data_IF_167811313066
#
_entry.id   IF_167811313066
#
_cell.length_a   1.000
_cell.length_b   1.000
_cell.length_c   1.000
_cell.angle_alpha   90.00
_cell.angle_beta   90.00
_cell.angle_gamma   90.00
#
_symmetry.space_group_name_H-M   'P 1'
#
loop_
_entity.id
_entity.type
_entity.pdbx_description
1 polymer ?
#
# COMPACT_ATOMS: atom_id res chain seq x y z
N UNK A 1 -25.51 26.05 128.21
CA UNK A 1 -26.23 24.82 128.16
C UNK A 1 -25.48 24.17 127.05
N UNK A 2 -24.22 23.37 126.89
CA UNK A 2 -24.05 22.12 127.55
C UNK A 2 -24.87 21.26 126.91
N UNK A 3 -24.69 20.43 125.82
CA UNK A 3 -23.53 19.56 125.54
C UNK A 3 -22.94 19.50 124.25
N UNK A 4 -21.66 18.81 123.28
CA UNK A 4 -21.01 18.55 124.05
C UNK A 4 -20.12 18.17 122.92
N UNK A 5 -18.30 17.70 122.86
CA UNK A 5 -17.65 17.82 122.03
C UNK A 5 -17.51 16.24 121.63
N UNK A 6 -17.19 15.59 120.42
CA UNK A 6 -16.52 14.83 119.50
C UNK A 6 -15.75 15.06 118.46
N UNK A 7 -14.23 15.01 118.28
CA UNK A 7 -13.26 14.59 117.75
C UNK A 7 -13.14 13.25 116.68
N UNK A 8 -12.47 13.26 115.96
CA UNK A 8 -12.03 12.09 115.84
C UNK A 8 -12.48 11.40 114.09
N UNK A 9 -12.11 11.07 112.88
CA UNK A 9 -10.63 11.17 112.30
C UNK A 9 -10.52 10.23 111.14
N UNK A 10 -9.21 10.89 110.10
CA UNK A 10 -8.90 10.43 108.83
C UNK A 10 -9.04 9.47 108.34
N UNK A 11 -9.33 9.10 106.90
CA UNK A 11 -9.10 7.98 106.14
C UNK A 11 -8.79 8.56 104.60
N UNK A 12 -7.62 8.39 104.01
CA UNK A 12 -7.22 9.14 102.99
C UNK A 12 -8.09 7.90 101.24
N UNK A 13 -8.21 8.65 100.34
CA UNK A 13 -8.10 7.89 99.12
C UNK A 13 -7.53 9.00 97.46
N UNK A 14 -6.48 8.74 97.93
CA UNK A 14 -5.68 9.05 96.24
C UNK A 14 -6.64 7.87 95.34
N UNK A 15 -7.17 8.60 94.44
CA UNK A 15 -7.31 8.14 93.35
C UNK A 15 -7.00 8.09 91.83
N UNK A 16 -6.50 7.91 90.73
CA UNK A 16 -5.07 7.98 89.79
C UNK A 16 -6.13 8.41 89.15
N UNK A 17 -5.48 9.22 87.59
CA UNK A 17 -6.05 9.04 86.28
C UNK A 17 -5.63 8.09 85.34
N UNK A 18 -6.13 7.90 84.38
CA UNK A 18 -5.30 7.43 83.43
C UNK A 18 -5.64 8.19 82.04
N UNK A 19 -5.14 8.96 81.26
CA UNK A 19 -4.88 8.80 80.31
C UNK A 19 -5.25 8.20 78.92
N UNK A 20 -5.34 9.50 77.83
CA UNK A 20 -5.31 9.23 76.51
C UNK A 20 -5.10 8.10 75.99
N UNK A 21 -6.21 6.99 75.62
CA UNK A 21 -5.98 5.83 74.63
C UNK A 21 -5.95 6.74 72.79
N UNK A 22 -4.94 6.19 72.65
CA UNK A 22 -4.65 6.63 70.62
C UNK A 22 -3.72 5.22 70.71
N UNK A 23 -4.90 4.38 70.40
CA UNK A 23 -4.03 2.67 70.08
C UNK A 23 -5.28 2.08 69.97
N UNK A 24 -6.12 2.18 68.99
CA UNK A 24 -7.05 1.14 68.47
C UNK A 24 -7.27 1.06 67.27
N UNK A 25 -6.13 0.62 66.10
CA UNK A 25 -6.01 0.50 64.97
C UNK A 25 -5.13 -0.35 64.73
N UNK A 26 -4.52 -1.64 65.37
CA UNK A 26 -3.65 -2.47 65.24
C UNK A 26 -3.96 -4.10 65.41
N UNK A 27 -5.00 -4.05 66.38
CA UNK A 27 -5.53 -5.27 66.38
C UNK A 27 -6.80 -6.14 65.52
N UNK A 28 -6.77 -5.50 64.25
CA UNK A 28 -8.33 -6.21 63.98
C UNK A 28 -7.24 -7.05 62.00
N UNK A 29 -5.68 -6.24 61.89
CA UNK A 29 -4.85 -7.16 60.87
C UNK A 29 -4.72 -7.98 61.34
N UNK A 30 -4.62 -8.93 62.33
CA UNK A 30 -4.03 -10.16 63.07
C UNK A 30 -4.91 -11.40 63.37
N UNK A 31 -6.31 -10.78 63.87
CA UNK A 31 -6.90 -12.07 63.69
C UNK A 31 -8.10 -12.55 62.26
N UNK A 32 -8.51 -11.41 62.01
CA UNK A 32 -9.13 -11.89 60.46
C UNK A 32 -8.04 -11.74 58.90
N UNK A 33 -6.99 -11.97 59.53
CA UNK A 33 -6.32 -12.12 58.15
C UNK A 33 -6.58 -13.05 56.59
N UNK A 34 -6.91 -14.14 57.23
CA UNK A 34 -7.26 -15.12 56.84
C UNK A 34 -8.64 -14.89 55.66
N UNK A 35 -9.43 -14.02 56.17
CA UNK A 35 -10.56 -13.65 55.28
C UNK A 35 -10.12 -12.73 54.25
N UNK A 36 -9.67 -11.42 54.66
CA UNK A 36 -8.76 -10.84 53.38
C UNK A 36 -7.91 -11.06 52.37
N UNK A 37 -7.15 -12.91 52.85
CA UNK A 37 -6.86 -13.37 51.93
C UNK A 37 -7.82 -14.27 51.16
N UNK A 38 -8.57 -14.55 51.60
CA UNK A 38 -9.57 -15.60 50.88
C UNK A 38 -10.74 -14.53 50.28
N UNK A 39 -10.84 -13.64 50.74
CA UNK A 39 -11.60 -12.07 49.21
C UNK A 39 -10.25 -12.11 48.50
N UNK A 40 -9.45 -11.45 48.79
CA UNK A 40 -7.90 -11.51 47.68
C UNK A 40 -8.13 -12.49 46.48
N UNK A 41 -7.99 -13.90 47.17
CA UNK A 41 -8.32 -14.96 46.49
C UNK A 41 -9.42 -14.72 45.51
N UNK A 42 -10.26 -14.91 45.66
CA UNK A 42 -11.58 -14.64 45.18
C UNK A 42 -11.59 -13.59 43.97
N UNK A 43 -11.11 -12.38 44.45
CA UNK A 43 -11.16 -11.22 43.55
C UNK A 43 -9.83 -11.69 42.47
N UNK A 44 -8.97 -12.12 42.77
CA UNK A 44 -8.15 -12.23 42.12
C UNK A 44 -8.42 -13.58 40.83
N UNK A 45 -9.27 -14.44 41.33
CA UNK A 45 -9.73 -15.82 40.80
C UNK A 45 -11.07 -14.84 39.79
N UNK A 46 -11.34 -13.84 40.10
CA UNK A 46 -12.57 -13.37 39.37
C UNK A 46 -11.59 -12.30 38.23
N UNK A 47 -11.12 -11.44 38.35
CA UNK A 47 -10.05 -10.35 37.80
C UNK A 47 -9.60 -10.88 36.56
N UNK A 48 -8.73 -11.86 37.02
CA UNK A 48 -7.33 -12.74 36.06
C UNK A 48 -8.16 -13.12 34.51
N UNK A 49 -9.04 -13.95 35.20
CA UNK A 49 -9.95 -14.48 34.07
C UNK A 49 -10.38 -13.01 33.18
N UNK A 50 -11.19 -12.24 33.60
CA UNK A 50 -11.64 -10.68 33.24
C UNK A 50 -10.82 -10.54 32.41
N UNK A 51 -9.29 -9.88 32.70
CA UNK A 51 -8.65 -9.47 32.04
C UNK A 51 -7.77 -9.88 30.89
N UNK A 52 -7.97 -11.64 31.29
CA UNK A 52 -7.16 -12.93 30.35
C UNK A 52 -7.93 -12.37 29.15
N UNK A 53 -9.58 -12.80 29.50
CA UNK A 53 -10.44 -13.00 28.47
C UNK A 53 -10.87 -12.32 27.63
N UNK A 54 -11.27 -11.45 28.44
CA UNK A 54 -11.68 -10.06 27.66
C UNK A 54 -10.96 -8.84 27.34
N UNK A 55 -10.08 -8.36 28.41
CA UNK A 55 -9.41 -6.73 28.41
C UNK A 55 -8.49 -7.65 27.10
N UNK A 56 -7.72 -8.38 27.20
CA UNK A 56 -6.18 -8.74 26.57
C UNK A 56 -6.84 -8.51 24.91
N UNK A 57 -7.89 -9.63 24.53
CA UNK A 57 -7.98 -9.48 22.76
C UNK A 57 -8.64 -7.88 22.88
N UNK A 58 -9.41 -7.40 23.47
CA UNK A 58 -9.97 -6.37 22.90
C UNK A 58 -8.36 -5.28 22.86
N UNK A 59 -7.48 -4.98 23.70
CA UNK A 59 -6.68 -4.30 23.25
C UNK A 59 -5.71 -4.56 22.11
N UNK A 60 -4.81 -6.11 22.02
CA UNK A 60 -4.67 -6.78 21.03
C UNK A 60 -5.59 -5.89 19.67
N UNK A 61 -6.87 -6.37 19.33
CA UNK A 61 -7.06 -5.70 18.15
C UNK A 61 -7.30 -4.22 18.00
N UNK A 62 -7.30 -3.63 19.13
CA UNK A 62 -7.26 -2.41 19.46
C UNK A 62 -5.60 -2.01 18.68
N UNK A 63 -5.04 -2.62 19.04
CA UNK A 63 -3.13 -2.44 18.85
C UNK A 63 -3.10 -2.34 17.10
N UNK A 64 -3.46 -3.59 16.88
CA UNK A 64 -3.27 -4.16 15.09
C UNK A 64 -4.41 -2.99 14.34
N UNK A 65 -5.19 -2.72 14.73
CA UNK A 65 -6.46 -1.31 14.40
C UNK A 65 -5.42 -0.04 14.39
N UNK A 66 -4.95 0.17 15.45
CA UNK A 66 -4.13 1.39 15.35
C UNK A 66 -2.41 1.72 14.93
N UNK A 67 -2.75 0.38 14.08
CA UNK A 67 -1.17 0.61 13.69
C UNK A 67 -0.80 1.06 12.47
N UNK A 68 0.21 1.91 11.70
CA UNK A 68 -0.07 2.18 10.44
C UNK A 68 1.29 1.38 9.77
N UNK A 69 0.44 1.12 8.81
CA UNK A 69 1.00 -0.04 7.29
C UNK A 69 1.78 1.28 6.69
N UNK A 70 2.73 1.41 6.09
CA UNK A 70 3.12 2.21 4.85
C UNK A 70 4.28 1.32 4.14
N UNK A 71 3.70 1.47 2.80
CA UNK A 71 4.21 0.47 2.10
C UNK A 71 5.59 1.48 1.19
N UNK A 72 6.50 1.01 1.34
CA UNK A 72 8.22 1.79 0.89
C UNK A 72 8.09 1.52 -0.17
N UNK A 73 8.00 -0.04 -0.68
CA UNK A 73 8.57 -0.01 -2.45
C UNK A 73 7.56 -1.41 -2.71
N UNK A 74 7.28 -1.32 -4.05
CA UNK A 74 7.15 -2.69 -4.42
C UNK A 74 7.55 -3.04 -5.39
N UNK A 75 8.30 -4.13 -6.20
CA UNK A 75 8.88 -4.98 -7.01
C UNK A 75 8.41 -6.03 -7.44
N UNK A 76 7.64 -6.22 -8.76
CA UNK A 76 7.52 -6.88 -9.44
C UNK A 76 8.31 -7.71 -10.90
N UNK A 77 8.85 -9.10 -10.62
CA UNK A 77 9.94 -9.27 -11.82
C UNK A 77 9.39 -10.78 -12.36
N UNK A 78 9.67 -11.44 -13.09
CA UNK A 78 9.73 -13.25 -13.39
C UNK A 78 8.52 -12.92 -13.92
N UNK A 79 7.49 -12.10 -14.73
CA UNK A 79 6.14 -12.41 -15.03
C UNK A 79 6.01 -13.19 -15.98
N UNK A 80 5.00 -14.03 -15.69
CA UNK A 80 4.75 -15.16 -16.75
C UNK A 80 3.31 -15.17 -16.47
N UNK A 81 2.08 -15.60 -17.25
CA UNK A 81 0.99 -15.19 -18.19
C UNK A 81 0.25 -15.63 -16.92
N UNK A 82 0.28 -16.53 -15.76
CA UNK A 82 -0.32 -16.54 -14.40
C UNK A 82 0.61 -16.62 -13.06
N UNK A 83 1.36 -16.24 -13.22
CA UNK A 83 2.35 -16.30 -12.07
C UNK A 83 3.32 -14.63 -12.03
N UNK A 84 3.92 -14.09 -10.94
CA UNK A 84 4.99 -13.17 -10.85
C UNK A 84 5.66 -13.34 -9.92
N UNK A 85 6.84 -13.09 -9.88
CA UNK A 85 7.55 -12.91 -8.73
C UNK A 85 6.94 -10.83 -7.45
N UNK A 86 6.41 -11.18 -6.45
CA UNK A 86 6.25 -10.21 -5.82
C UNK A 86 7.23 -9.77 -4.66
N UNK A 87 7.65 -8.67 -4.64
CA UNK A 87 8.43 -8.15 -3.51
C UNK A 87 8.41 -6.91 -2.70
N UNK A 88 7.87 -6.74 -1.40
CA UNK A 88 7.17 -5.93 -0.84
C UNK A 88 7.60 -5.66 0.65
N UNK A 89 8.15 -4.30 0.00
CA UNK A 89 8.90 -3.85 1.56
C UNK A 89 7.97 -2.53 2.07
N UNK A 90 7.50 -2.92 3.55
CA UNK A 90 6.98 -2.01 4.12
C UNK A 90 7.11 -1.92 5.78
N UNK A 91 6.76 -0.45 5.88
CA UNK A 91 7.45 -0.24 7.48
C UNK A 91 5.76 0.18 8.35
N UNK A 92 5.75 -0.69 9.45
CA UNK A 92 4.75 -0.52 10.31
C UNK A 92 5.11 -0.35 11.76
N UNK A 93 4.16 0.99 11.51
CA UNK A 93 4.29 1.75 13.01
C UNK A 93 3.41 1.70 14.24
N UNK A 94 3.56 1.41 15.26
CA UNK A 94 2.95 1.34 16.66
C UNK A 94 3.39 2.48 17.66
N UNK A 95 2.38 2.71 19.16
CA UNK A 95 2.73 3.38 19.98
C UNK A 95 4.22 2.63 21.25
N UNK A 96 4.63 1.39 20.27
CA UNK A 96 5.73 1.08 20.92
C UNK A 96 5.21 0.56 22.25
N UNK A 97 4.17 0.30 22.91
CA UNK A 97 3.55 0.39 24.16
C UNK A 97 3.54 -0.96 24.72
N UNK A 98 3.33 -2.01 23.84
CA UNK A 98 2.73 -3.62 24.14
C UNK A 98 3.41 -4.33 23.07
N UNK A 99 4.76 -5.08 23.76
CA UNK A 99 4.98 -6.07 23.20
C UNK A 99 4.55 -7.70 22.64
N UNK A 100 4.62 -7.69 21.62
CA UNK A 100 3.54 -8.76 21.33
C UNK A 100 3.96 -9.38 19.83
N UNK A 101 4.32 -10.62 19.61
CA UNK A 101 4.39 -11.52 18.67
C UNK A 101 3.63 -11.86 17.94
N UNK A 102 3.41 -11.31 16.66
CA UNK A 102 1.96 -11.40 15.47
C UNK A 102 2.17 -12.54 14.73
N UNK A 103 1.70 -13.73 14.70
CA UNK A 103 1.96 -15.20 14.33
C UNK A 103 2.24 -14.54 12.59
N UNK A 104 2.46 -15.01 11.42
CA UNK A 104 2.28 -14.92 10.32
C UNK A 104 1.11 -15.86 9.61
N UNK A 105 0.46 -15.09 8.69
CA UNK A 105 -1.20 -15.35 7.90
C UNK A 105 -1.04 -15.60 6.90
N UNK A 106 -1.96 -15.78 6.41
CA UNK A 106 -2.61 -15.19 4.90
C UNK A 106 -3.26 -14.21 4.52
N UNK A 107 -3.39 -13.55 3.84
CA UNK A 107 -4.37 -12.50 3.44
C UNK A 107 -4.91 -12.23 2.26
N UNK A 108 -6.27 -11.81 1.90
CA UNK A 108 -6.57 -11.52 0.82
C UNK A 108 -6.39 -9.96 0.60
N UNK A 109 -6.14 -9.38 -0.59
CA UNK A 109 -6.36 -8.01 -1.32
C UNK A 109 -7.06 -7.51 -2.15
N UNK A 110 -8.29 -6.61 -1.88
CA UNK A 110 -9.22 -6.40 -2.55
C UNK A 110 -9.13 -4.71 -2.90
N UNK A 111 -9.85 -4.99 -4.24
CA UNK A 111 -9.50 -3.66 -4.86
C UNK A 111 -11.29 -3.24 -4.28
N UNK A 112 -11.31 -1.55 -4.01
CA UNK A 112 -12.14 -1.20 -3.36
C UNK A 112 -13.34 -0.06 -4.22
N UNK A 113 -12.46 0.11 -5.32
CA UNK A 113 -12.80 0.78 -6.31
C UNK A 113 -13.92 0.20 -7.43
N UNK A 114 -14.53 -0.90 -6.90
CA UNK A 114 -15.59 -1.65 -7.82
C UNK A 114 -16.40 -2.18 -6.63
N UNK A 115 -17.84 -2.17 -7.15
CA UNK A 115 -18.99 -2.53 -6.50
C UNK A 115 -19.33 -3.47 -6.91
N UNK A 116 -19.21 -4.80 -6.16
CA UNK A 116 -19.04 -5.04 -4.74
C UNK A 116 -17.58 -5.10 -4.98
N UNK A 117 -16.48 -5.06 -3.36
CA UNK A 117 -15.02 -5.28 -3.90
C UNK A 117 -14.58 -6.46 -4.51
N UNK A 118 -13.48 -6.23 -5.45
CA UNK A 118 -13.13 -7.31 -5.89
C UNK A 118 -11.73 -7.92 -4.79
N UNK A 119 -11.86 -9.29 -4.63
CA UNK A 119 -10.20 -10.00 -4.39
C UNK A 119 -9.55 -10.32 -5.71
N UNK A 120 -8.55 -9.89 -5.74
CA UNK A 120 -7.74 -10.12 -6.78
C UNK A 120 -6.16 -10.77 -6.59
N UNK A 121 -5.96 -10.87 -5.63
CA UNK A 121 -4.26 -11.39 -4.47
C UNK A 121 -4.70 -11.91 -3.64
N UNK A 122 -3.34 -13.00 -3.23
CA UNK A 122 -3.46 -13.57 -1.75
C UNK A 122 -2.22 -12.93 -1.44
N UNK A 123 -1.84 -12.65 0.04
CA UNK A 123 0.20 -12.23 0.49
C UNK A 123 0.13 -13.10 1.81
N UNK A 124 1.44 -13.66 1.72
CA UNK A 124 1.30 -14.24 3.11
C UNK A 124 2.45 -13.39 3.89
N UNK A 125 2.13 -12.93 4.86
CA UNK A 125 2.71 -12.22 6.05
C UNK A 125 3.47 -12.97 6.50
N UNK A 126 4.91 -12.91 7.02
CA UNK A 126 5.68 -13.35 8.03
C UNK A 126 5.26 -13.34 9.24
N UNK A 127 5.47 -14.28 10.55
CA UNK A 127 5.69 -13.77 11.48
C UNK A 127 6.60 -12.61 12.02
N UNK A 128 6.17 -11.93 12.83
CA UNK A 128 6.61 -9.92 13.38
C UNK A 128 6.61 -10.00 14.75
N UNK A 129 7.23 -9.32 14.75
CA UNK A 129 7.52 -8.80 16.80
C UNK A 129 7.29 -7.00 16.90
N UNK A 130 5.82 -6.88 17.14
CA UNK A 130 5.57 -5.47 17.87
C UNK A 130 6.95 -4.56 18.24
N UNK A 131 7.60 -3.72 17.58
CA UNK A 131 7.60 -2.80 18.23
C UNK A 131 7.95 -1.08 17.46
N UNK A 132 8.21 -0.46 17.63
CA UNK A 132 7.54 1.29 17.92
C UNK A 132 7.76 1.56 16.07
N UNK A 133 8.71 0.63 15.42
CA UNK A 133 9.09 1.00 14.19
C UNK A 133 9.67 -0.43 13.70
N UNK A 134 8.85 -1.15 12.95
CA UNK A 134 9.29 -2.55 12.41
C UNK A 134 9.13 -2.39 10.96
N UNK A 135 10.24 -2.98 10.38
CA UNK A 135 9.96 -3.42 8.65
C UNK A 135 9.52 -5.19 8.50
N UNK A 136 8.77 -4.57 7.30
CA UNK A 136 7.96 -6.02 7.18
C UNK A 136 8.46 -6.36 5.54
N UNK A 137 9.26 -7.40 5.28
CA UNK A 137 9.95 -7.66 3.51
C UNK A 137 8.72 -8.87 3.83
N UNK A 138 8.34 -8.92 2.50
CA UNK A 138 7.74 -9.77 1.85
C UNK A 138 8.47 -10.46 0.56
N UNK A 139 8.68 -11.66 0.03
CA UNK A 139 9.19 -12.24 -1.09
C UNK A 139 8.45 -13.32 -1.87
N UNK A 140 7.68 -13.15 -2.57
CA UNK A 140 7.12 -14.55 -2.85
C UNK A 140 6.69 -14.90 -4.49
N UNK A 141 6.27 -15.95 -5.15
CA UNK A 141 5.11 -15.82 -6.09
C UNK A 141 3.70 -15.71 -5.93
N UNK A 142 3.45 -15.55 -6.82
CA UNK A 142 1.83 -14.94 -6.62
C UNK A 142 1.64 -15.84 -7.81
N UNK A 143 0.55 -16.50 -7.67
CA UNK A 143 -0.32 -17.62 -8.62
C UNK A 143 -1.98 -16.58 -8.58
N UNK A 144 -2.45 -16.25 -9.64
CA UNK A 144 -3.45 -15.80 -10.13
C UNK A 144 -4.57 -16.64 -10.00
N UNK A 145 -5.48 -16.62 -8.49
CA UNK A 145 -6.49 -17.94 -8.38
C UNK A 145 -7.80 -17.07 -9.50
N UNK A 146 -7.82 -16.01 -9.88
CA UNK A 146 -8.87 -14.69 -10.23
C UNK A 146 -8.07 -13.81 -11.45
N UNK A 147 -8.00 -14.47 -12.75
CA UNK A 147 -6.99 -13.86 -13.60
C UNK A 147 -7.65 -12.27 -13.95
N UNK A 148 -9.22 -12.55 -14.15
CA UNK A 148 -9.82 -11.21 -14.51
C UNK A 148 -10.03 -10.67 -13.53
N UNK A 149 -9.50 -10.70 -12.50
CA UNK A 149 -9.46 -9.62 -10.87
C UNK A 149 -8.41 -9.27 -11.18
N UNK A 150 -7.13 -9.93 -11.34
CA UNK A 150 -5.53 -8.95 -11.70
C UNK A 150 -5.63 -8.33 -12.89
N UNK A 151 -6.71 -8.36 -13.85
CA UNK A 151 -6.67 -7.68 -15.39
C UNK A 151 -7.36 -6.24 -14.80
N UNK A 152 -8.18 -6.15 -13.90
CA UNK A 152 -8.92 -5.53 -13.34
C UNK A 152 -8.19 -4.15 -12.64
N UNK A 153 -7.71 -5.30 -12.23
CA UNK A 153 -7.02 -4.22 -10.89
C UNK A 153 -5.75 -3.61 -11.84
N UNK A 154 -5.42 -4.17 -12.78
CA UNK A 154 -3.88 -3.56 -13.31
C UNK A 154 -4.44 -2.81 -14.13
N UNK A 155 -6.04 -2.56 -14.93
CA UNK A 155 -6.64 -1.45 -15.41
C UNK A 155 -6.77 -0.69 -14.71
N UNK A 156 -7.14 -0.65 -13.49
CA UNK A 156 -7.10 0.55 -12.29
C UNK A 156 -6.12 1.04 -12.37
N UNK A 157 -4.69 0.48 -11.93
CA UNK A 157 -3.66 0.74 -11.22
C UNK A 157 -2.81 1.59 -12.95
N UNK A 158 -2.94 1.12 -13.70
CA UNK A 158 -2.62 1.69 -14.82
C UNK A 158 -3.04 3.64 -15.27
N UNK A 159 -4.57 3.06 -15.56
CA UNK A 159 -5.64 4.77 -15.16
C UNK A 159 -5.66 5.66 -14.75
N UNK A 160 -5.64 4.88 -13.46
CA UNK A 160 -6.23 6.14 -12.66
C UNK A 160 -4.97 6.60 -11.49
N UNK A 161 -5.07 7.89 -10.77
CA UNK A 161 -4.27 8.38 -10.42
C UNK A 161 -3.82 7.84 -8.98
N UNK A 162 -4.83 7.25 -8.31
CA UNK A 162 -5.17 6.87 -7.28
C UNK A 162 -6.12 5.39 -7.21
N UNK A 163 -5.94 4.26 -6.58
CA UNK A 163 -6.58 3.73 -6.34
C UNK A 163 -7.04 3.17 -5.02
N UNK A 164 -7.91 2.33 -4.34
CA UNK A 164 -7.82 2.17 -2.86
C UNK A 164 -8.16 0.14 -2.71
N UNK A 165 -6.97 -0.40 -2.03
CA UNK A 165 -6.45 -1.60 -1.50
C UNK A 165 -7.08 -1.68 -0.47
N UNK A 166 -7.62 -3.19 0.21
CA UNK A 166 -7.78 -3.25 1.09
C UNK A 166 -7.30 -4.60 1.21
N UNK A 167 -6.68 -4.69 2.51
CA UNK A 167 -5.97 -5.99 2.74
C UNK A 167 -6.69 -6.82 4.47
N UNK A 168 -6.95 -7.71 4.06
CA UNK A 168 -7.48 -8.54 4.95
C UNK A 168 -7.38 -9.98 5.47
N UNK A 169 -7.00 -10.25 6.70
CA UNK A 169 -6.65 -11.32 6.67
C UNK A 169 -6.64 -12.15 8.78
N UNK A 170 -6.89 -13.26 9.23
CA UNK A 170 -6.91 -13.14 10.49
C UNK A 170 -5.24 -13.79 10.99
N UNK A 171 -4.90 -13.34 11.96
CA UNK A 171 -3.82 -13.52 12.82
C UNK A 171 -4.22 -14.15 14.13
N UNK A 172 -3.00 -14.55 15.00
CA UNK A 172 -2.94 -14.53 16.15
C UNK A 172 -1.93 -13.79 16.89
N UNK A 173 -1.87 -12.79 17.89
CA UNK A 173 -1.21 -12.35 18.72
C UNK A 173 -0.90 -12.72 19.98
N UNK A 174 0.49 -13.06 20.11
CA UNK A 174 0.78 -13.47 21.33
C UNK A 174 1.37 -11.95 22.77
N UNK A 175 0.63 -11.87 23.32
CA UNK A 175 1.40 -10.36 24.14
C UNK A 175 2.70 -11.18 25.46
N UNK A 176 4.04 -10.43 25.15
CA UNK A 176 4.57 -10.97 25.93
C UNK A 176 4.78 -11.30 27.34
N UNK A 177 4.82 -12.31 28.25
CA UNK A 177 4.16 -12.60 29.50
C UNK A 177 3.01 -13.26 29.36
N UNK A 178 2.17 -13.61 28.52
CA UNK A 178 1.23 -14.40 28.70
C UNK A 178 1.81 -15.55 27.69
N UNK A 179 1.01 -16.52 27.76
CA UNK A 179 1.77 -18.03 27.19
C UNK A 179 0.52 -18.24 26.36
N UNK A 180 -1.02 -17.39 25.94
CA UNK A 180 -1.52 -17.32 25.20
C UNK A 180 -1.39 -16.85 23.93
N UNK A 181 -2.67 -17.32 22.92
CA UNK A 181 -2.29 -16.59 21.98
C UNK A 181 -4.16 -16.20 21.27
N UNK A 182 -4.02 -15.18 21.12
CA UNK A 182 -5.35 -13.86 20.74
C UNK A 182 -5.73 -14.03 19.39
N UNK A 183 -6.74 -14.26 18.93
CA UNK A 183 -7.09 -14.16 17.50
C UNK A 183 -7.09 -12.65 17.43
N UNK A 184 -6.84 -11.77 16.51
CA UNK A 184 -7.38 -10.68 16.15
C UNK A 184 -7.19 -10.94 14.36
N UNK A 185 -8.33 -9.94 14.05
CA UNK A 185 -8.43 -9.87 12.68
C UNK A 185 -7.33 -8.68 11.91
N UNK A 186 -6.70 -8.87 11.37
CA UNK A 186 -6.08 -7.98 10.01
C UNK A 186 -6.95 -7.34 9.06
N UNK A 187 -7.48 -5.83 9.19
CA UNK A 187 -7.78 -4.91 8.09
C UNK A 187 -7.06 -3.55 8.07
N UNK A 188 -6.43 -3.17 6.64
CA UNK A 188 -6.38 -2.17 6.53
C UNK A 188 -6.75 -1.70 4.56
N UNK A 189 -6.88 -0.65 4.72
CA UNK A 189 -7.07 0.37 3.49
C UNK A 189 -6.05 0.91 3.30
N UNK A 190 -5.57 0.71 2.05
CA UNK A 190 -3.77 1.39 1.84
C UNK A 190 -4.72 2.34 0.26
N UNK A 191 -4.71 3.64 0.13
CA UNK A 191 -4.65 4.34 -1.07
C UNK A 191 -3.23 4.50 -1.64
N UNK A 192 -3.13 3.74 -2.90
CA UNK A 192 -1.73 3.72 -3.80
C UNK A 192 -2.19 4.71 -4.60
N UNK A 193 -0.80 5.22 -5.45
CA UNK A 193 -0.77 6.18 -6.33
C UNK A 193 -0.41 5.06 -7.54
N UNK A 194 -1.15 5.09 -8.72
CA UNK A 194 -1.43 4.49 -9.61
C UNK A 194 -0.78 5.78 -10.80
N UNK A 195 -0.40 4.67 -12.15
CA UNK A 195 0.37 5.30 -13.43
C UNK A 195 -0.21 6.19 -14.07
N UNK A 196 -1.65 6.58 -13.87
CA UNK A 196 -2.36 7.99 -14.30
C UNK A 196 -2.07 7.69 -15.94
N UNK A 197 -2.32 6.81 -16.80
CA UNK A 197 -2.07 6.56 -18.01
C UNK A 197 -0.48 7.17 -18.69
N UNK A 198 0.63 7.64 -17.95
CA UNK A 198 1.61 8.20 -18.16
C UNK A 198 1.83 9.58 -18.14
N UNK A 199 0.82 9.99 -17.88
CA UNK A 199 0.58 11.27 -17.87
C UNK A 199 2.15 12.14 -18.04
N UNK A 200 2.40 12.68 -18.79
CA UNK A 200 3.60 13.43 -18.86
C UNK A 200 4.81 12.91 -19.77
N UNK A 201 4.41 11.64 -20.71
CA UNK A 201 4.95 11.18 -21.59
C UNK A 201 5.63 12.14 -22.46
N UNK A 202 7.48 11.92 -22.49
CA UNK A 202 7.31 12.60 -23.71
C UNK A 202 8.51 11.92 -24.61
N UNK A 203 7.84 12.43 -26.04
CA UNK A 203 9.28 11.74 -26.93
C UNK A 203 10.44 12.84 -27.32
N UNK A 204 11.64 12.11 -27.45
CA UNK A 204 12.64 13.32 -27.95
C UNK A 204 13.28 12.04 -28.88
N UNK A 205 14.35 12.69 -29.90
CA UNK A 205 15.36 12.89 -30.79
C UNK A 205 14.71 11.99 -31.93
N UNK A 206 12.74 12.34 -32.59
CA UNK A 206 12.24 11.60 -33.56
C UNK A 206 13.24 11.82 -34.70
N UNK A 207 13.37 10.62 -35.38
CA UNK A 207 13.87 9.93 -36.17
C UNK A 207 13.41 9.86 -37.42
N UNK A 208 12.99 9.88 -38.83
CA UNK A 208 12.18 8.82 -39.68
C UNK A 208 13.09 8.89 -40.89
N UNK A 209 12.66 7.53 -42.15
CA UNK A 209 12.87 7.96 -43.26
C UNK A 209 11.47 7.26 -44.11
N UNK A 210 12.01 6.78 -45.25
CA UNK A 210 11.20 6.54 -46.25
C UNK A 210 10.94 4.97 -46.62
N UNK A 211 11.61 4.23 -45.73
CA UNK A 211 11.08 2.32 -45.60
C UNK A 211 9.67 2.33 -45.47
N UNK A 212 9.27 0.86 -45.56
CA UNK A 212 8.27 0.64 -45.36
C UNK A 212 7.69 -0.02 -43.71
N UNK A 213 9.03 -0.27 -43.15
CA UNK A 213 8.95 -0.55 -41.95
C UNK A 213 10.26 -0.15 -41.32
N UNK A 214 10.72 -0.03 -40.03
CA UNK A 214 10.98 0.74 -39.05
C UNK A 214 11.33 1.95 -39.99
N UNK A 215 10.52 2.62 -39.99
CA UNK A 215 10.10 3.65 -40.77
C UNK A 215 10.20 5.18 -39.55
N UNK A 216 10.54 5.03 -38.40
CA UNK A 216 10.32 5.68 -37.14
C UNK A 216 11.82 5.27 -35.89
N UNK A 217 12.07 6.01 -35.21
CA UNK A 217 12.49 5.71 -34.29
C UNK A 217 12.54 6.74 -33.17
N UNK A 218 12.45 6.83 -31.99
CA UNK A 218 12.77 7.65 -30.63
C UNK A 218 13.07 7.51 -29.42
N UNK A 219 13.49 8.55 -28.47
CA UNK A 219 13.73 8.14 -27.13
C UNK A 219 12.08 8.45 -26.44
N UNK A 220 11.48 7.63 -25.83
CA UNK A 220 10.44 7.35 -25.09
C UNK A 220 10.90 8.00 -23.21
N UNK A 221 10.58 8.77 -22.49
CA UNK A 221 10.46 8.95 -21.40
C UNK A 221 9.17 8.41 -20.31
N UNK A 222 9.15 7.50 -20.11
CA UNK A 222 7.87 7.25 -19.61
C UNK A 222 8.02 7.54 -18.03
N UNK A 223 7.06 8.68 -17.61
CA UNK A 223 6.88 8.82 -16.07
C UNK A 223 6.50 7.70 -15.39
N UNK A 224 7.02 6.95 -14.09
CA UNK A 224 6.70 6.40 -12.87
C UNK A 224 5.96 7.29 -12.09
N UNK A 225 5.03 7.69 -11.70
CA UNK A 225 4.64 8.53 -9.87
C UNK A 225 4.44 7.59 -8.77
N UNK A 226 4.81 6.16 -9.38
CA UNK A 226 4.05 5.27 -7.98
C UNK A 226 5.64 4.51 -7.20
N UNK A 227 5.41 3.59 -6.22
CA UNK A 227 6.96 3.44 -5.85
C UNK A 227 7.03 1.77 -6.32
N UNK A 228 6.06 1.51 -7.35
CA UNK A 228 6.14 0.24 -8.21
C UNK A 228 7.35 0.07 -9.18
N UNK A 229 8.40 -1.12 -9.16
CA UNK A 229 9.69 -1.54 -10.06
C UNK A 229 8.55 -2.82 -10.70
N UNK A 230 8.23 -2.08 -11.73
CA UNK A 230 7.60 -3.08 -12.95
C UNK A 230 8.14 -4.26 -14.15
N UNK A 231 8.46 -4.93 -14.21
CA UNK A 231 9.46 -5.87 -14.98
C UNK A 231 7.96 -5.99 -16.34
N UNK A 232 8.05 -5.35 -17.71
CA UNK A 232 6.58 -5.62 -17.96
C UNK A 232 7.33 -6.67 -19.44
N UNK A 233 8.65 -6.35 -19.56
CA UNK A 233 9.07 -7.01 -21.22
C UNK A 233 9.06 -5.95 -22.37
N UNK A 234 8.41 -7.07 -23.72
CA UNK A 234 8.53 -6.49 -24.78
C UNK A 234 7.00 -5.69 -24.95
N UNK A 235 6.35 -4.29 -25.13
CA UNK A 235 5.35 -4.29 -25.49
C UNK A 235 5.29 -3.38 -27.00
N UNK A 236 3.93 -3.59 -27.32
CA UNK A 236 3.49 -3.29 -29.08
C UNK A 236 2.33 -2.45 -28.36
N UNK A 237 1.89 -1.29 -29.71
CA UNK A 237 1.34 -0.57 -29.46
C UNK A 237 0.53 -0.19 -30.56
N UNK A 238 -0.38 -0.01 -30.76
CA UNK A 238 -1.54 0.48 -32.41
C UNK A 238 -0.70 2.18 -31.95
N UNK A 239 -0.58 3.02 -33.06
CA UNK A 239 -0.40 4.40 -33.22
C UNK A 239 -1.62 4.89 -33.74
N UNK A 240 -2.41 5.68 -33.22
CA UNK A 240 -3.54 6.34 -34.10
C UNK A 240 -3.10 7.89 -34.14
N UNK A 241 -3.67 8.17 -35.33
CA UNK A 241 -3.62 9.60 -35.50
C UNK A 241 -5.34 9.70 -35.82
N UNK A 242 -5.57 11.22 -34.96
CA UNK A 242 -6.71 11.37 -34.99
C UNK A 242 -7.88 10.04 -35.11
N UNK A 243 -7.36 9.40 -34.69
CA UNK A 243 -8.83 8.22 -34.36
C UNK A 243 -7.76 7.08 -35.31
N UNK A 244 -7.40 6.99 -36.25
CA UNK A 244 -7.23 6.75 -37.38
C UNK A 244 -5.89 5.39 -36.99
N UNK A 245 -5.72 4.22 -36.79
CA UNK A 245 -4.61 3.33 -36.97
C UNK A 245 -3.48 3.66 -38.62
N UNK A 246 -2.51 4.31 -37.48
CA UNK A 246 -1.20 4.20 -38.71
C UNK A 246 -0.22 3.67 -38.59
N UNK A 247 -0.32 2.53 -37.82
CA UNK A 247 0.70 1.82 -37.75
C UNK A 247 0.69 1.14 -36.27
N UNK A 248 1.98 0.71 -35.74
CA UNK A 248 2.60 -0.27 -35.00
C UNK A 248 4.30 0.05 -34.19
N UNK A 249 4.03 0.31 -32.78
CA UNK A 249 5.01 0.85 -31.96
C UNK A 249 5.39 -0.13 -31.08
N UNK A 250 7.19 -0.06 -31.21
CA UNK A 250 7.66 -1.28 -30.28
C UNK A 250 8.72 -0.48 -29.32
N UNK A 251 8.41 -1.47 -28.33
CA UNK A 251 9.59 -0.92 -27.06
C UNK A 251 9.97 -1.99 -26.58
N UNK A 252 11.45 -2.39 -26.24
CA UNK A 252 11.73 -4.19 -25.36
C UNK A 252 12.12 -3.42 -24.15
N UNK A 253 12.22 -4.83 -23.20
CA UNK A 253 12.88 -5.13 -22.49
C UNK A 253 12.42 -4.55 -21.34
N UNK A 254 10.57 -3.45 -21.48
CA UNK A 254 10.61 -2.86 -20.17
C UNK A 254 10.53 -2.95 -19.01
N UNK A 255 11.40 -2.10 -18.15
CA UNK A 255 11.32 -2.10 -16.62
C UNK A 255 10.75 -0.98 -15.78
N UNK A 256 10.09 -0.57 -15.79
CA UNK A 256 9.59 0.52 -15.31
C UNK A 256 9.81 0.69 -13.43
N UNK A 257 10.48 1.59 -13.50
CA UNK A 257 11.38 1.91 -12.13
C UNK A 257 10.58 3.16 -11.69
N UNK A 258 10.08 3.98 -10.22
CA UNK A 258 9.96 5.28 -10.02
C UNK A 258 10.75 6.29 -10.30
N UNK A 259 10.16 6.90 -10.73
CA UNK A 259 10.42 8.54 -11.61
C UNK A 259 10.43 8.34 -12.99
N UNK A 260 11.41 9.05 -13.63
CA UNK A 260 11.47 8.93 -15.26
C UNK A 260 12.40 7.66 -15.59
N UNK A 261 11.60 7.10 -16.68
CA UNK A 261 11.97 6.00 -17.46
C UNK A 261 12.54 6.05 -19.13
N UNK A 262 13.60 6.29 -18.99
CA UNK A 262 14.07 6.09 -20.66
C UNK A 262 14.55 5.08 -21.47
N UNK A 263 13.44 4.93 -22.39
CA UNK A 263 13.14 3.93 -24.01
C UNK A 263 13.80 4.32 -25.23
N UNK A 264 14.11 3.70 -25.72
CA UNK A 264 14.62 3.13 -27.30
C UNK A 264 13.43 2.95 -27.73
N UNK A 265 12.50 3.36 -28.26
CA UNK A 265 11.13 2.73 -29.50
C UNK A 265 11.22 3.20 -30.84
N UNK A 266 10.82 2.12 -31.65
CA UNK A 266 10.82 2.39 -32.83
C UNK A 266 9.49 1.87 -33.56
N UNK A 267 8.95 2.16 -34.98
CA UNK A 267 7.16 1.88 -35.39
C UNK A 267 7.61 1.79 -36.87
N UNK A 268 6.48 1.37 -37.24
CA UNK A 268 6.19 0.84 -38.56
C UNK A 268 4.88 2.05 -39.02
N UNK A 269 4.99 3.21 -39.30
CA UNK A 269 4.07 3.85 -39.73
C UNK A 269 3.49 4.16 -41.39
N UNK A 270 2.57 4.07 -41.60
CA UNK A 270 2.07 4.65 -42.68
C UNK A 270 1.91 6.27 -42.73
N UNK A 271 2.64 7.08 -43.48
CA UNK A 271 3.16 7.76 -44.16
C UNK A 271 2.18 9.21 -44.67
N UNK A 272 1.89 8.57 -45.51
CA UNK A 272 0.66 9.35 -46.22
C UNK A 272 -0.55 10.32 -44.90
N UNK A 273 -0.69 9.52 -44.27
CA UNK A 273 -2.09 10.35 -43.52
C UNK A 273 -0.96 11.21 -42.48
N UNK A 274 0.41 11.17 -42.18
CA UNK A 274 1.35 12.10 -41.30
C UNK A 274 1.48 13.26 -42.00
N UNK A 275 2.15 12.71 -43.31
CA UNK A 275 2.43 13.94 -43.78
C UNK A 275 0.91 15.07 -44.19
N UNK A 276 0.00 14.30 -44.58
CA UNK A 276 -1.06 15.28 -44.74
C UNK A 276 -1.59 15.73 -43.37
N UNK A 277 -1.41 15.31 -42.15
CA UNK A 277 -1.25 15.86 -41.30
C UNK A 277 -0.76 17.26 -40.55
N UNK A 278 0.66 16.99 -41.49
CA UNK A 278 1.48 18.65 -41.60
C UNK A 278 1.62 19.45 -42.00
N UNK A 279 0.29 19.27 -43.11
CA UNK A 279 -0.26 20.46 -43.96
C UNK A 279 -1.01 21.31 -43.38
N UNK A 280 -1.74 20.99 -42.72
CA UNK A 280 -2.95 21.47 -41.62
C UNK A 280 -2.47 21.86 -39.99
N UNK A 281 -3.30 22.59 -39.96
CA UNK A 281 -2.93 23.78 -38.85
C UNK A 281 -3.77 22.70 -37.51
N UNK A 282 -3.02 22.54 -36.33
CA UNK A 282 -2.06 23.42 -35.79
C UNK A 282 -0.94 22.64 -36.27
N UNK A 283 -0.47 21.82 -36.70
CA UNK A 283 0.95 20.99 -36.95
C UNK A 283 1.33 21.75 -37.73
N UNK A 284 0.95 22.05 -39.01
CA UNK A 284 1.68 22.49 -40.33
C UNK A 284 2.50 23.96 -38.98
N UNK A 285 2.19 24.78 -38.65
CA UNK A 285 2.79 25.81 -37.68
C UNK A 285 3.78 25.16 -36.45
N UNK A 286 3.85 24.15 -35.95
CA UNK A 286 4.26 23.75 -35.09
C UNK A 286 5.14 22.70 -35.04
N UNK A 287 5.03 22.17 -36.05
CA UNK A 287 5.56 20.52 -36.14
C UNK A 287 5.33 19.75 -35.67
N UNK A 288 4.16 19.57 -34.66
CA UNK A 288 3.76 18.74 -33.50
C UNK A 288 2.99 18.57 -34.03
N UNK A 289 2.62 16.48 -33.76
CA UNK A 289 1.75 15.61 -34.09
C UNK A 289 1.25 15.05 -32.56
N UNK A 290 0.01 15.02 -32.41
CA UNK A 290 -0.18 14.12 -31.05
C UNK A 290 -0.91 12.92 -31.73
N UNK A 291 0.32 12.05 -31.15
CA UNK A 291 -0.02 10.42 -31.22
C UNK A 291 -0.59 9.75 -30.11
N UNK A 292 -1.70 8.95 -30.59
CA UNK A 292 -2.54 8.17 -29.33
C UNK A 292 -2.21 7.12 -29.52
N UNK A 293 -1.34 5.87 -28.51
CA UNK A 293 -1.09 4.52 -28.43
C UNK A 293 -2.34 4.22 -27.76
N UNK A 294 -2.58 2.61 -28.07
CA UNK A 294 -3.36 1.78 -27.46
C UNK A 294 -2.34 0.51 -27.29
N UNK A 295 -2.55 -0.01 -26.15
CA UNK A 295 -1.82 -1.56 -25.67
C UNK A 295 -2.28 -2.86 -26.65
N UNK A 296 -1.25 -3.15 -27.07
CA UNK A 296 -1.51 -4.16 -28.34
C UNK A 296 -0.99 -5.72 -28.08
N UNK A 297 -0.16 -5.46 -28.01
CA UNK A 297 0.59 -7.06 -26.87
C UNK A 297 1.68 -6.73 -26.06
N UNK A 298 1.56 -7.83 -24.63
CA UNK A 298 2.51 -7.60 -24.13
C UNK A 298 3.60 -8.75 -24.01
N UNK A 299 4.57 -9.20 -24.23
CA UNK A 299 4.97 -10.63 -24.27
C UNK A 299 6.77 -10.67 -23.24
N UNK A 300 6.67 -11.34 -22.05
CA UNK A 300 7.81 -11.49 -21.44
C UNK A 300 8.13 -13.07 -21.30
N UNK A 301 9.87 -13.60 -22.01
CA UNK A 301 10.18 -14.83 -21.97
C UNK A 301 9.68 -15.48 -23.35
N UNK A 302 8.84 -15.03 -24.14
CA UNK A 302 8.23 -15.67 -25.29
C UNK A 302 7.10 -15.83 -24.81
N UNK A 303 6.71 -15.22 -23.98
CA UNK A 303 4.91 -15.50 -23.34
C UNK A 303 4.14 -14.39 -23.40
N UNK A 304 3.06 -14.21 -23.67
CA UNK A 304 2.01 -13.12 -23.69
C UNK A 304 1.67 -13.34 -22.66
N UNK A 305 1.97 -11.78 -21.54
CA UNK A 305 1.54 -11.23 -20.22
C UNK A 305 0.20 -10.57 -20.63
N UNK A 306 -0.75 -11.29 -20.32
CA UNK A 306 -2.58 -10.83 -20.61
C UNK A 306 -2.82 -9.68 -19.31
N UNK A 307 -2.27 -9.74 -18.32
CA UNK A 307 -2.56 -8.79 -17.32
C UNK A 307 -1.98 -7.35 -17.30
N UNK A 308 -0.83 -7.29 -18.17
CA UNK A 308 -0.48 -5.59 -18.73
C UNK A 308 -0.88 -5.81 -19.85
N UNK A 309 -1.22 -6.32 -21.06
CA UNK A 309 -1.63 -6.39 -22.17
C UNK A 309 -3.13 -5.61 -22.01
N UNK A 310 -4.27 -6.21 -21.49
CA UNK A 310 -5.11 -5.62 -21.52
C UNK A 310 -5.45 -4.36 -20.27
N UNK A 311 -4.19 -4.16 -19.71
CA UNK A 311 -3.96 -3.02 -19.56
C UNK A 311 -4.07 -1.98 -19.88
N UNK A 312 -2.89 -2.12 -20.44
CA UNK A 312 -2.73 -0.96 -21.99
C UNK A 312 -3.80 -0.82 -22.87
N UNK A 313 -4.78 -1.95 -23.23
CA UNK A 313 -5.15 -1.76 -24.08
C UNK A 313 -6.64 -1.09 -23.30
N UNK A 314 -6.60 -0.87 -21.88
CA UNK A 314 -7.92 -0.20 -21.61
C UNK A 314 -8.07 1.42 -21.50
N UNK A 315 -7.19 2.13 -22.17
CA UNK A 315 -6.52 3.42 -22.20
C UNK A 315 -5.62 3.72 -23.08
N UNK A 316 -5.79 4.82 -23.58
CA UNK A 316 -4.68 5.69 -24.08
C UNK A 316 -3.69 6.30 -24.23
N UNK A 317 -2.35 6.63 -24.20
CA UNK A 317 -2.14 6.95 -23.91
C UNK A 317 -1.58 8.26 -24.71
N UNK A 318 -1.44 9.50 -24.74
CA UNK A 318 -1.10 10.74 -26.21
C UNK A 318 0.30 11.50 -25.34
N UNK A 319 1.42 10.95 -27.08
CA UNK A 319 2.65 11.86 -26.99
C UNK A 319 2.40 12.58 -28.23
N UNK A 320 2.54 13.98 -27.82
CA UNK A 320 3.05 15.08 -28.51
C UNK A 320 4.58 14.59 -29.43
N UNK A 321 4.87 14.30 -30.61
CA UNK A 321 5.94 14.18 -31.45
C UNK A 321 6.04 15.63 -32.53
N UNK A 322 7.40 16.11 -32.37
CA UNK A 322 8.01 16.75 -33.14
C UNK A 322 8.15 15.93 -34.40
N UNK A 323 7.20 15.89 -35.22
CA UNK A 323 7.47 15.25 -36.61
C UNK A 323 7.55 16.21 -37.67
N UNK A 324 7.40 17.32 -38.11
CA UNK A 324 7.75 18.23 -38.84
C UNK A 324 9.65 18.44 -38.58
N UNK A 325 9.96 18.57 -37.62
CA UNK A 325 11.89 18.65 -37.21
C UNK A 325 12.44 17.28 -37.62
N UNK A 326 11.86 16.58 -37.16
CA UNK A 326 12.40 14.70 -38.11
C UNK A 326 12.19 14.75 -39.43
N UNK A 327 11.01 15.30 -40.41
CA UNK A 327 10.94 15.20 -41.66
C UNK A 327 12.24 16.47 -42.52
N UNK A 328 12.29 17.36 -41.92
CA UNK A 328 12.96 18.19 -42.24
C UNK A 328 14.29 18.05 -41.82
N UNK A 329 14.90 17.15 -40.87
CA UNK A 329 16.44 16.70 -40.98
C UNK A 329 16.90 15.60 -41.37
N UNK A 330 15.66 14.74 -41.55
CA UNK A 330 16.51 13.27 -42.19
C UNK A 330 16.03 13.25 -43.63
N UNK A 331 14.96 13.60 -44.01
CA UNK A 331 14.50 13.80 -45.76
C UNK A 331 14.58 15.22 -46.22
N UNK A 332 15.06 15.90 -45.54
CA UNK A 332 15.11 17.52 -46.38
C UNK A 332 13.92 17.90 -46.79
N UNK A 333 12.69 17.63 -45.85
CA UNK A 333 11.57 18.39 -46.60
C UNK A 333 10.65 19.00 -45.37
N UNK A 334 10.45 20.60 -46.50
CA UNK A 334 9.57 21.32 -45.50
C UNK A 334 8.56 21.15 -46.47
N UNK A 335 7.49 21.24 -45.06
CA UNK A 335 5.93 21.12 -45.46
C UNK A 335 5.24 22.24 -45.41
N UNK A 336 4.59 22.97 -46.06
CA UNK A 336 4.09 23.83 -46.14
C UNK A 336 2.42 24.18 -45.55
N UNK A 337 2.74 24.71 -44.88
CA UNK A 337 0.50 24.89 -44.29
C UNK A 337 0.00 25.18 -45.84
N UNK A 338 -1.11 24.24 -45.73
CA UNK A 338 -2.48 23.89 -46.31
C UNK A 338 -3.25 25.01 -46.37
N UNK A 339 -3.35 26.40 -47.51
CA UNK A 339 -3.91 27.08 -47.72
C UNK A 339 -3.60 28.44 -47.18
N UNK A 340 -2.29 28.46 -46.47
CA UNK A 340 -1.34 29.97 -46.48
C UNK A 340 -1.05 30.66 -48.23
N UNK A 341 -2.11 31.55 -48.09
CA UNK A 341 -1.78 32.16 -49.74
C UNK A 341 -1.98 33.25 -49.24
#
# INVERSE_FOLDING_TARGET
MADSYKEETITTRFDASPETNSKASKGHCKRFWWVYILVLVVIVVIVVPVVLLVAVPKIAQQKINEAKLHVDSIVVTNTRPNVLNMAINSTITTDGKVHATIAGFQSTMYLMDVDPPLAFATLDFPQTKSDALMVVNISQELTFDNLDAVKTFNAHLLSKEKINVKIEGDTNVRVSGIARNYPVSFSKNIEMVGFNNFAGVVVTNPHVNLNPVNNFNATANLPNPTIWTVEIGNATFHNYLNGSDIGTAYILDVVLRPGDNEFFIWADVNQAPILNALTLPPACETGNLTIDLGGKTVMNNGQTISYFQDAFASSNVSAIIDIGAAVKNDIGLSIPCKGSS
#
